data_IF_440505177677
#
_entry.id   IF_440505177677
#
_cell.length_a   1.000
_cell.length_b   1.000
_cell.length_c   1.000
_cell.angle_alpha   90.00
_cell.angle_beta   90.00
_cell.angle_gamma   90.00
#
_symmetry.space_group_name_H-M   'P 1'
#
loop_
_entity.id
_entity.type
_entity.pdbx_description
1 polymer ?
#
# COMPACT_ATOMS: atom_id res chain seq x y z
N UNK A 1 -13.20 -11.58 33.89
CA UNK A 1 -12.91 -13.06 33.45
C UNK A 1 -13.03 -12.90 32.49
N UNK A 2 -12.51 -13.58 31.29
CA UNK A 2 -12.97 -13.23 29.52
C UNK A 2 -13.96 -13.65 28.82
N UNK A 3 -14.47 -12.84 28.53
CA UNK A 3 -15.99 -12.29 27.39
C UNK A 3 -15.06 -12.09 26.25
N UNK A 4 -13.50 -12.95 25.45
CA UNK A 4 -13.24 -12.79 24.25
C UNK A 4 -14.61 -13.99 23.66
N UNK A 5 -15.73 -12.90 23.61
CA UNK A 5 -16.59 -14.00 22.50
C UNK A 5 -15.93 -13.51 20.86
N UNK A 6 -15.12 -14.02 20.55
CA UNK A 6 -14.37 -13.98 19.48
C UNK A 6 -15.68 -14.48 18.41
N UNK A 7 -17.14 -13.20 18.43
CA UNK A 7 -17.24 -13.29 16.50
C UNK A 7 -17.98 -11.92 16.51
N UNK A 8 -16.85 -10.88 15.81
CA UNK A 8 -16.81 -10.01 14.96
C UNK A 8 -16.49 -10.82 13.67
N UNK A 9 -17.35 -10.78 12.38
CA UNK A 9 -17.44 -10.81 11.31
C UNK A 9 -16.48 -10.91 10.68
N UNK A 10 -15.93 -11.39 9.66
CA UNK A 10 -15.00 -11.87 8.77
C UNK A 10 -13.71 -11.03 8.56
N UNK A 11 -13.93 -9.99 8.54
CA UNK A 11 -13.12 -8.47 8.71
C UNK A 11 -11.84 -8.36 9.41
N UNK A 12 -12.36 -8.89 10.55
CA UNK A 12 -10.86 -8.94 11.59
C UNK A 12 -10.05 -9.79 11.02
N UNK A 13 -10.42 -10.82 11.13
CA UNK A 13 -9.54 -11.85 10.44
C UNK A 13 -9.05 -11.73 9.03
N UNK A 14 -9.88 -10.80 7.98
CA UNK A 14 -9.15 -10.92 6.94
C UNK A 14 -8.69 -9.50 6.75
N UNK A 15 -8.67 -8.63 7.55
CA UNK A 15 -7.82 -7.52 7.73
C UNK A 15 -6.36 -7.51 8.53
N UNK A 16 -6.44 -8.92 9.55
CA UNK A 16 -5.15 -9.37 9.62
C UNK A 16 -4.17 -10.34 8.55
N UNK A 17 -5.18 -10.97 8.13
CA UNK A 17 -4.40 -11.35 7.49
C UNK A 17 -3.84 -10.98 5.36
N UNK A 18 -4.78 -9.49 5.36
CA UNK A 18 -4.35 -8.73 4.44
C UNK A 18 -2.94 -7.73 4.84
N UNK A 19 -2.69 -7.67 6.17
CA UNK A 19 -1.53 -6.45 7.05
C UNK A 19 -0.53 -8.18 6.60
N UNK A 20 -0.46 -9.36 7.19
CA UNK A 20 0.14 -10.61 6.87
C UNK A 20 0.82 -10.30 5.60
N UNK A 21 -0.16 -10.43 4.82
CA UNK A 21 0.68 -10.60 3.54
C UNK A 21 1.00 -9.59 2.76
N UNK A 22 1.15 -8.33 3.18
CA UNK A 22 1.88 -7.15 2.94
C UNK A 22 3.15 -6.84 4.21
N UNK A 23 2.85 -6.93 5.03
CA UNK A 23 4.35 -7.07 6.05
C UNK A 23 5.05 -8.38 5.73
N UNK A 24 5.01 -9.38 4.65
CA UNK A 24 5.96 -10.77 4.55
C UNK A 24 6.20 -10.51 2.98
N UNK A 25 5.30 -10.25 2.27
CA UNK A 25 5.60 -10.11 0.47
C UNK A 25 5.21 -8.76 -0.14
N UNK A 26 4.76 -7.76 0.56
CA UNK A 26 4.79 -6.71 0.08
C UNK A 26 3.95 -6.62 -1.30
N UNK A 27 2.86 -7.96 -1.18
CA UNK A 27 2.10 -7.97 -2.41
C UNK A 27 0.69 -7.10 -2.05
N UNK A 28 1.21 -6.00 -2.66
CA UNK A 28 -0.05 -4.82 -2.98
C UNK A 28 -1.42 -5.30 -3.15
N UNK A 29 -1.58 -5.99 -4.15
CA UNK A 29 -2.94 -6.24 -4.98
C UNK A 29 -3.85 -7.41 -3.97
N UNK A 30 -2.89 -8.20 -4.03
CA UNK A 30 -3.19 -9.22 -2.48
C UNK A 30 -3.95 -8.42 -1.53
N UNK A 31 -2.74 -7.91 -0.54
CA UNK A 31 -3.26 -7.32 0.41
C UNK A 31 -4.49 -6.41 0.33
N UNK A 32 -4.65 -5.78 -1.00
CA UNK A 32 -5.71 -4.99 -0.71
C UNK A 32 -6.96 -6.03 -1.12
N UNK A 33 -6.90 -6.72 -1.89
CA UNK A 33 -8.04 -7.81 -2.14
C UNK A 33 -9.01 -8.40 -0.54
N UNK A 34 -7.96 -8.40 0.19
CA UNK A 34 -8.53 -9.03 1.69
C UNK A 34 -8.60 -7.82 2.45
N UNK A 35 -8.43 -6.22 2.48
CA UNK A 35 -9.13 -5.64 3.05
C UNK A 35 -10.17 -5.29 2.05
N UNK A 36 -10.52 -4.85 0.96
CA UNK A 36 -12.22 -4.82 0.55
C UNK A 36 -12.94 -6.00 0.84
N UNK A 37 -12.77 -7.10 1.19
CA UNK A 37 -13.51 -8.38 1.70
C UNK A 37 -13.98 -7.94 2.89
N UNK A 38 -12.66 -7.61 3.88
CA UNK A 38 -12.67 -7.22 5.32
C UNK A 38 -13.94 -5.52 5.71
N UNK A 39 -13.73 -4.75 4.90
CA UNK A 39 -14.29 -3.79 4.97
C UNK A 39 -15.85 -3.76 4.08
N UNK A 40 -16.15 -5.11 3.16
CA UNK A 40 -17.81 -5.69 2.98
C UNK A 40 -17.98 -6.59 4.12
N UNK A 41 -16.82 -7.47 4.98
CA UNK A 41 -18.10 -7.58 5.96
C UNK A 41 -18.28 -6.71 7.38
N UNK A 42 -17.49 -6.01 7.43
CA UNK A 42 -17.45 -5.06 8.77
C UNK A 42 -16.95 -3.68 8.23
N UNK A 43 -17.85 -2.78 7.47
CA UNK A 43 -18.08 -1.91 7.08
C UNK A 43 -17.73 -0.90 8.06
N UNK A 44 -18.43 -0.81 9.13
CA UNK A 44 -18.57 0.00 9.93
C UNK A 44 -17.13 -0.43 11.46
N UNK A 45 -16.62 -1.02 11.60
CA UNK A 45 -15.44 -1.85 12.02
C UNK A 45 -14.29 -0.89 11.80
N UNK A 46 -13.90 0.17 12.89
CA UNK A 46 -13.00 1.32 13.07
C UNK A 46 -11.83 0.37 12.82
N UNK A 47 -11.37 -1.15 13.47
CA UNK A 47 -10.17 -1.42 13.61
C UNK A 47 -10.07 -2.06 12.23
N UNK A 48 -10.47 -2.53 11.51
CA UNK A 48 -10.68 -2.75 9.78
C UNK A 48 -10.20 -1.31 8.80
N UNK A 49 -10.51 -0.05 9.02
CA UNK A 49 -10.52 0.67 8.52
C UNK A 49 -9.44 1.43 8.84
N UNK A 50 -9.25 1.55 9.99
CA UNK A 50 -7.69 2.02 10.48
C UNK A 50 -6.50 1.14 9.77
N UNK A 51 -6.91 -0.23 9.96
CA UNK A 51 -5.33 -1.38 9.15
C UNK A 51 -5.67 -1.07 7.71
N UNK A 52 -6.53 -0.58 7.39
CA UNK A 52 -6.43 -0.35 5.63
C UNK A 52 -5.82 0.79 5.49
N UNK A 53 -6.62 1.95 6.13
CA UNK A 53 -5.57 3.30 5.93
C UNK A 53 -3.80 3.20 5.78
N UNK A 54 -3.62 2.26 7.43
CA UNK A 54 -2.24 2.45 7.44
C UNK A 54 -1.68 1.34 6.55
N UNK A 55 -2.20 0.72 5.68
CA UNK A 55 -1.63 -0.25 4.72
C UNK A 55 -1.88 0.99 3.57
N UNK A 56 -2.19 1.33 3.29
CA UNK A 56 -2.13 2.75 1.83
C UNK A 56 -1.37 3.60 1.85
N UNK A 57 -1.21 4.39 3.60
CA UNK A 57 0.23 4.93 3.79
C UNK A 57 1.42 4.30 3.44
N UNK A 58 1.39 2.83 4.16
CA UNK A 58 3.25 2.28 3.90
C UNK A 58 2.90 1.77 2.29
N UNK A 59 1.96 1.25 1.57
CA UNK A 59 2.07 0.84 -0.19
C UNK A 59 2.70 2.39 -0.52
N UNK A 60 1.86 3.41 -0.56
CA UNK A 60 2.01 4.61 -1.06
C UNK A 60 3.31 5.19 -0.85
N UNK A 61 3.84 5.29 0.26
CA UNK A 61 5.90 5.47 0.80
C UNK A 61 6.62 4.20 -0.06
N UNK A 62 6.21 3.06 -0.24
CA UNK A 62 6.97 2.02 -0.70
C UNK A 62 7.28 2.09 -2.31
N UNK A 63 6.03 2.75 -3.15
CA UNK A 63 5.87 3.41 -4.61
C UNK A 63 7.34 4.37 -4.64
N UNK A 64 6.96 5.58 -4.18
CA UNK A 64 7.70 6.65 -3.98
C UNK A 64 9.12 6.80 -3.95
N UNK A 65 9.37 5.42 -2.94
CA UNK A 65 11.11 4.95 -2.93
C UNK A 65 11.66 4.42 -3.97
N UNK A 66 10.39 3.78 -4.84
CA UNK A 66 11.35 3.27 -6.06
C UNK A 66 11.04 3.61 -7.09
N UNK A 67 10.65 4.89 -7.26
CA UNK A 67 10.64 6.08 -8.12
C UNK A 67 12.15 6.69 -8.63
N UNK A 68 11.95 6.98 -7.34
CA UNK A 68 13.73 8.01 -6.88
C UNK A 68 15.02 7.05 -7.42
N UNK A 69 15.15 6.11 -7.98
CA UNK A 69 15.96 5.37 -8.64
C UNK A 69 15.98 5.66 -10.28
N UNK A 70 15.76 6.53 -10.60
CA UNK A 70 16.00 7.25 -11.85
C UNK A 70 17.17 7.60 -12.56
N UNK A 71 18.43 6.99 -12.58
CA UNK A 71 20.17 7.68 -12.36
C UNK A 71 19.96 8.20 -13.82
N UNK A 72 19.13 7.95 -14.84
CA UNK A 72 19.53 8.02 -16.13
C UNK A 72 19.03 9.14 -16.78
N UNK A 73 18.65 10.20 -16.43
CA UNK A 73 18.11 11.29 -16.94
C UNK A 73 19.82 12.10 -17.53
N UNK A 74 20.12 11.17 -18.62
CA UNK A 74 20.94 11.97 -19.04
C UNK A 74 20.93 12.95 -19.64
N UNK A 75 20.95 14.35 -19.34
CA UNK A 75 21.14 15.57 -20.05
C UNK A 75 21.73 15.42 -21.31
N UNK A 76 21.17 14.66 -22.47
CA UNK A 76 21.74 14.84 -23.35
C UNK A 76 22.14 16.28 -24.04
N UNK A 77 23.40 16.61 -23.42
CA UNK A 77 23.46 18.10 -24.54
C UNK A 77 23.98 17.60 -25.65
N UNK A 78 23.67 18.20 -26.86
CA UNK A 78 23.32 17.62 -28.34
C UNK A 78 23.80 19.09 -28.49
N UNK A 79 24.88 19.24 -29.16
CA UNK A 79 25.52 20.49 -29.91
C UNK A 79 24.93 20.93 -30.97
N UNK A 80 24.62 22.22 -31.24
CA UNK A 80 24.95 23.11 -32.67
C UNK A 80 24.43 24.66 -32.19
N UNK A 81 25.34 25.25 -32.45
CA UNK A 81 26.14 26.14 -33.34
C UNK A 81 24.79 27.17 -33.84
N UNK A 82 25.23 28.67 -33.50
CA UNK A 82 25.23 29.67 -34.28
C UNK A 82 25.28 30.76 -32.87
N UNK A 83 25.75 31.85 -33.16
CA UNK A 83 25.85 32.79 -33.91
C UNK A 83 27.63 33.19 -34.36
N UNK A 84 28.08 33.90 -35.60
CA UNK A 84 29.30 34.79 -35.85
C UNK A 84 28.47 35.66 -35.69
N UNK A 85 29.45 36.69 -35.53
CA UNK A 85 29.01 38.11 -35.98
C UNK A 85 30.92 39.01 -35.22
#
# INVERSE_FOLDING_TARGET
>A
MRAILASPGDGDLLSLYAKLIWETHRDEERAKSYFDQAISASPDDCMVLGAFASFMWEAEEDEEENEEINPNVQVSAAPALVHAF
#
